data_IF_100493570052
#
_entry.id   IF_100493570052
#
_cell.length_a   1.000
_cell.length_b   1.000
_cell.length_c   1.000
_cell.angle_alpha   90.00
_cell.angle_beta   90.00
_cell.angle_gamma   90.00
#
_symmetry.space_group_name_H-M   'P 1'
#
loop_
_entity.id
_entity.type
_entity.pdbx_description
1 polymer ?
#
# COMPACT_ATOMS: atom_id res chain seq x y z
N UNK A 1 -39.75 -14.27 -23.34
CA UNK A 1 -38.68 -13.64 -22.26
C UNK A 1 -38.38 -11.98 -22.67
N UNK A 2 -38.45 -11.20 -21.90
CA UNK A 2 -38.47 -9.57 -22.48
C UNK A 2 -36.52 -9.35 -22.25
N UNK A 3 -36.57 -8.90 -23.60
CA UNK A 3 -34.77 -8.34 -23.03
C UNK A 3 -35.32 -7.15 -22.68
N UNK A 4 -34.40 -6.85 -21.18
CA UNK A 4 -34.06 -5.74 -20.69
C UNK A 4 -32.84 -5.08 -21.66
N UNK A 5 -32.94 -3.83 -21.57
CA UNK A 5 -32.07 -2.82 -22.14
C UNK A 5 -30.73 -2.55 -21.10
N UNK A 6 -29.33 -3.05 -21.37
CA UNK A 6 -28.55 -2.92 -20.31
C UNK A 6 -27.84 -1.21 -20.40
N UNK A 7 -27.64 -0.85 -19.21
CA UNK A 7 -26.69 0.58 -19.37
C UNK A 7 -25.45 0.47 -18.85
N UNK A 8 -24.55 0.83 -19.69
CA UNK A 8 -23.18 1.10 -19.49
C UNK A 8 -22.55 2.39 -18.67
N UNK A 9 -22.22 1.88 -17.38
CA UNK A 9 -21.44 2.98 -16.93
C UNK A 9 -20.05 3.05 -16.81
N UNK A 10 -19.71 4.06 -16.95
CA UNK A 10 -17.86 4.31 -17.29
C UNK A 10 -17.63 5.48 -16.27
N UNK A 11 -16.34 5.05 -15.66
CA UNK A 11 -16.00 5.69 -14.23
C UNK A 11 -14.46 5.87 -15.17
N UNK A 12 -13.75 7.16 -14.55
CA UNK A 12 -12.58 7.59 -15.42
C UNK A 12 -11.76 8.14 -13.68
N UNK A 13 -10.31 8.22 -14.15
CA UNK A 13 -9.88 9.22 -12.72
C UNK A 13 -8.48 9.70 -13.41
N UNK A 14 -8.25 10.67 -12.97
CA UNK A 14 -6.75 11.82 -13.81
C UNK A 14 -5.59 11.07 -12.75
N UNK A 15 -4.36 11.08 -13.38
CA UNK A 15 -3.31 11.43 -12.96
C UNK A 15 -2.49 12.09 -13.87
N UNK A 16 -1.65 12.89 -12.37
CA UNK A 16 -0.83 13.75 -13.44
C UNK A 16 0.84 13.37 -13.20
N UNK A 17 1.85 12.58 -14.19
CA UNK A 17 3.16 12.72 -13.90
C UNK A 17 3.68 13.76 -13.52
N UNK A 18 4.59 14.27 -12.45
CA UNK A 18 5.45 15.11 -12.45
C UNK A 18 6.75 14.43 -12.25
N UNK A 19 8.08 15.46 -12.99
CA UNK A 19 9.44 15.27 -13.30
C UNK A 19 10.52 15.65 -11.78
N UNK A 20 11.15 14.50 -11.38
CA UNK A 20 11.99 14.92 -10.50
C UNK A 20 13.24 15.30 -10.85
N UNK A 21 14.02 16.04 -10.42
CA UNK A 21 15.68 15.83 -10.64
C UNK A 21 16.26 16.52 -9.56
N UNK A 22 17.68 16.10 -9.45
CA UNK A 22 18.56 17.15 -8.51
C UNK A 22 19.57 17.19 -9.67
N UNK A 23 20.10 18.42 -9.76
CA UNK A 23 21.40 19.06 -10.59
C UNK A 23 22.58 19.29 -9.24
N UNK A 24 23.79 18.67 -9.65
CA UNK A 24 24.87 18.75 -9.46
C UNK A 24 25.89 19.29 -9.62
N UNK A 25 26.36 20.64 -9.66
CA UNK A 25 27.58 21.61 -9.87
C UNK A 25 28.72 21.05 -9.41
N UNK A 26 29.76 20.92 -10.16
CA UNK A 26 30.79 21.02 -9.97
C UNK A 26 31.83 22.15 -9.92
N UNK A 27 32.73 22.65 -9.02
CA UNK A 27 34.04 23.87 -9.86
C UNK A 27 35.02 23.04 -10.23
N UNK A 28 35.23 23.44 -11.57
CA UNK A 28 36.72 23.24 -12.08
C UNK A 28 37.96 22.57 -10.91
N UNK A 29 37.98 23.44 -9.67
CA UNK A 29 39.25 23.42 -9.25
C UNK A 29 38.93 22.31 -7.99
N UNK A 30 37.45 21.30 -8.05
CA UNK A 30 37.11 20.43 -7.55
C UNK A 30 37.81 19.53 -8.14
N UNK A 31 37.33 19.24 -9.36
CA UNK A 31 37.75 17.91 -10.57
C UNK A 31 39.16 17.98 -10.55
N UNK A 32 40.34 19.12 -10.71
CA UNK A 32 41.89 19.17 -10.49
C UNK A 32 42.47 18.49 -9.22
N UNK A 33 41.58 18.79 -8.03
CA UNK A 33 41.98 18.44 -6.71
C UNK A 33 41.31 17.25 -6.27
N UNK A 34 40.69 16.62 -6.97
CA UNK A 34 40.24 15.00 -6.08
C UNK A 34 40.81 14.16 -6.17
N UNK A 35 42.25 14.54 -5.58
CA UNK A 35 42.89 13.33 -4.88
C UNK A 35 42.66 12.02 -4.14
N UNK A 36 40.86 12.35 -3.51
CA UNK A 36 40.56 10.92 -2.73
C UNK A 36 39.30 10.62 -3.84
N UNK A 37 38.82 10.88 -5.28
CA UNK A 37 37.87 10.09 -5.62
C UNK A 37 36.66 10.58 -5.38
N UNK A 38 36.39 11.55 -4.46
CA UNK A 38 35.30 11.97 -3.97
C UNK A 38 34.15 12.50 -4.65
N UNK A 39 34.57 12.83 -6.28
CA UNK A 39 33.40 12.91 -6.99
C UNK A 39 33.04 11.34 -7.34
N UNK A 40 33.57 11.00 -7.79
CA UNK A 40 32.92 9.21 -8.37
C UNK A 40 32.05 9.21 -6.90
N UNK A 41 32.81 9.20 -5.83
CA UNK A 41 31.33 8.66 -4.58
C UNK A 41 30.40 9.44 -4.25
N UNK A 42 30.52 10.82 -4.96
CA UNK A 42 29.31 11.31 -4.55
C UNK A 42 28.29 11.23 -5.65
N UNK A 43 28.46 10.94 -7.35
CA UNK A 43 27.67 10.13 -7.82
C UNK A 43 27.15 8.66 -7.60
N UNK A 44 28.08 8.05 -6.92
CA UNK A 44 27.41 6.85 -6.51
C UNK A 44 25.98 6.43 -5.89
N UNK A 45 26.55 7.81 -4.68
CA UNK A 45 25.50 7.93 -3.40
C UNK A 45 24.30 9.22 -4.51
N UNK A 46 24.56 9.53 -4.99
CA UNK A 46 23.32 10.51 -5.63
C UNK A 46 22.10 9.50 -6.51
N UNK A 47 23.04 7.70 -7.27
CA UNK A 47 22.37 7.05 -7.87
C UNK A 47 21.55 6.18 -6.59
N UNK A 48 22.34 5.88 -5.87
CA UNK A 48 21.73 5.31 -5.11
C UNK A 48 20.53 6.22 -4.31
N UNK A 49 20.22 7.35 -4.04
CA UNK A 49 19.55 8.08 -3.43
C UNK A 49 18.20 8.26 -4.88
N UNK A 50 18.64 8.17 -5.54
CA UNK A 50 17.57 7.45 -6.51
C UNK A 50 16.57 6.77 -6.69
N UNK A 51 17.41 5.13 -6.82
CA UNK A 51 16.53 4.27 -6.28
C UNK A 51 16.07 4.50 -5.24
N UNK A 52 16.15 5.15 -4.07
CA UNK A 52 15.57 5.12 -3.27
C UNK A 52 14.55 5.79 -3.19
N UNK A 53 14.48 6.76 -3.98
CA UNK A 53 13.30 8.11 -4.68
C UNK A 53 11.96 7.54 -4.80
N UNK A 54 12.34 6.25 -5.88
CA UNK A 54 10.71 6.26 -6.55
C UNK A 54 10.12 4.99 -5.42
N UNK A 55 10.55 4.69 -4.81
CA UNK A 55 10.53 3.48 -3.30
C UNK A 55 9.62 4.44 -2.43
N UNK A 56 10.76 5.96 -1.98
CA UNK A 56 10.05 6.19 -1.06
C UNK A 56 8.11 7.03 -1.32
N UNK A 57 8.55 7.56 -2.75
CA UNK A 57 7.90 8.17 -3.12
C UNK A 57 6.44 7.45 -3.20
N UNK A 58 6.66 6.55 -3.47
CA UNK A 58 5.25 5.40 -3.78
C UNK A 58 4.78 5.19 -2.22
N UNK A 59 5.27 4.73 -1.41
CA UNK A 59 4.82 4.71 -0.15
C UNK A 59 4.28 5.71 0.64
N UNK A 60 4.96 6.94 0.22
CA UNK A 60 4.71 8.65 0.98
C UNK A 60 3.41 8.66 0.05
N UNK A 61 3.51 8.58 -1.53
CA UNK A 61 1.64 8.98 -1.73
C UNK A 61 1.00 8.01 -1.28
N UNK A 62 1.23 6.78 -1.28
CA UNK A 62 0.34 5.78 -1.75
C UNK A 62 -0.55 5.54 0.04
N UNK A 63 0.31 5.80 0.92
CA UNK A 63 0.02 5.22 2.51
C UNK A 63 0.44 6.51 4.09
N UNK A 64 1.34 7.15 2.95
CA UNK A 64 1.74 8.73 3.66
C UNK A 64 0.57 9.62 4.40
N UNK A 65 0.03 10.04 3.20
CA UNK A 65 -0.75 11.26 2.92
C UNK A 65 -2.29 11.13 3.74
N UNK A 66 -2.88 12.17 4.58
CA UNK A 66 -4.26 11.91 4.81
C UNK A 66 -4.20 11.33 5.99
N UNK A 67 -3.46 11.06 7.08
CA UNK A 67 -3.41 10.45 7.48
C UNK A 67 -3.29 8.59 7.42
N UNK A 68 -3.10 8.16 6.29
CA UNK A 68 -2.49 7.03 5.55
C UNK A 68 -3.75 6.41 4.30
N UNK A 69 -4.61 7.30 4.41
CA UNK A 69 -5.92 7.56 3.92
C UNK A 69 -5.45 7.49 1.82
N UNK A 70 -4.24 7.88 1.48
CA UNK A 70 -3.53 7.52 0.91
C UNK A 70 -3.80 9.12 -0.50
N UNK A 71 -3.54 9.22 -1.36
CA UNK A 71 -3.48 10.66 -2.36
C UNK A 71 -5.23 10.86 -2.65
N UNK A 72 -5.47 12.37 -2.05
CA UNK A 72 -6.82 12.64 -3.31
C UNK A 72 -6.86 12.58 -4.68
N UNK A 73 -7.75 11.66 -5.09
CA UNK A 73 -8.82 11.43 -6.07
C UNK A 73 -8.53 13.13 -6.88
N UNK A 74 -8.19 12.98 -8.19
CA UNK A 74 -8.41 14.07 -8.71
C UNK A 74 -9.77 14.18 -9.76
N UNK A 75 -10.20 13.26 -9.78
CA UNK A 75 -12.16 13.21 -10.41
C UNK A 75 -12.78 13.04 -9.83
N UNK A 76 -12.55 12.55 -8.13
CA UNK A 76 -13.75 12.15 -7.21
C UNK A 76 -13.50 13.36 -5.82
N UNK A 77 -12.49 13.83 -6.18
CA UNK A 77 -11.88 14.52 -5.09
C UNK A 77 -11.59 13.61 -3.57
N UNK A 78 -11.80 12.61 -3.47
CA UNK A 78 -11.88 11.42 -2.33
C UNK A 78 -10.58 10.79 -2.21
N UNK A 79 -10.49 10.71 -1.07
CA UNK A 79 -8.85 9.64 -0.62
C UNK A 79 -9.28 8.42 -1.11
N UNK A 80 -7.82 7.83 -1.68
CA UNK A 80 -7.91 6.41 -2.21
C UNK A 80 -8.44 5.70 -1.30
N UNK A 81 -8.41 5.82 0.11
CA UNK A 81 -8.70 4.80 1.18
C UNK A 81 -9.60 5.65 1.35
N UNK A 82 -11.34 5.43 1.44
CA UNK A 82 -12.03 5.89 2.21
C UNK A 82 -13.19 5.07 2.60
N UNK A 83 -14.13 4.99 3.70
CA UNK A 83 -15.41 4.67 3.78
C UNK A 83 -16.25 4.75 3.02
N UNK A 84 -16.59 5.29 1.68
CA UNK A 84 -17.97 5.39 0.89
C UNK A 84 -17.65 4.74 -0.28
N UNK A 85 -16.14 4.91 -0.74
CA UNK A 85 -15.85 3.34 -2.10
C UNK A 85 -15.57 1.70 -1.32
N UNK A 86 -15.80 2.13 0.20
CA UNK A 86 -15.22 0.62 1.27
C UNK A 86 -13.85 0.17 1.00
N UNK A 87 -12.84 1.32 0.24
CA UNK A 87 -11.58 1.23 0.60
C UNK A 87 -10.69 1.08 1.86
N UNK A 88 -11.63 1.53 2.72
CA UNK A 88 -11.24 1.45 4.49
C UNK A 88 -12.76 0.88 5.03
N UNK A 89 -12.13 0.20 6.08
CA UNK A 89 -13.04 0.39 7.58
C UNK A 89 -13.84 1.48 7.77
N UNK A 90 -14.55 1.11 8.19
CA UNK A 90 -15.51 2.55 8.97
C UNK A 90 -15.12 2.88 10.19
N UNK A 91 -14.35 1.62 11.13
CA UNK A 91 -13.69 2.22 12.50
C UNK A 91 -11.93 1.18 12.52
N UNK A 92 -11.13 1.23 13.11
CA UNK A 92 -9.93 0.98 13.13
C UNK A 92 -10.34 -0.21 13.91
N UNK A 93 -9.18 -1.39 12.94
CA UNK A 93 -9.47 -2.42 13.45
C UNK A 93 -8.46 -3.13 13.80
N UNK A 94 -8.39 -4.35 15.10
CA UNK A 94 -6.83 -4.57 14.96
C UNK A 94 -6.61 -5.93 14.14
N UNK A 95 -5.57 -6.32 14.57
CA UNK A 95 -4.68 -7.56 13.69
C UNK A 95 -4.98 -8.95 14.30
N UNK A 96 -6.62 -8.94 14.35
CA UNK A 96 -7.02 -10.30 15.21
C UNK A 96 -7.62 -10.98 13.62
N UNK A 97 -8.58 -12.07 14.21
CA UNK A 97 -9.02 -13.20 12.95
C UNK A 97 -10.45 -12.54 13.11
N UNK A 98 -11.26 -11.78 13.98
CA UNK A 98 -12.73 -10.69 13.72
C UNK A 98 -11.77 -9.88 12.64
N UNK A 99 -10.71 -8.96 12.90
CA UNK A 99 -10.45 -7.98 11.42
C UNK A 99 -10.31 -8.77 10.71
N UNK A 100 -9.53 -9.81 10.81
CA UNK A 100 -9.37 -10.14 9.15
C UNK A 100 -10.23 -10.78 8.07
N UNK A 101 -10.95 -11.26 8.84
CA UNK A 101 -12.60 -12.31 8.33
C UNK A 101 -13.51 -10.70 8.19
N UNK A 102 -13.28 -9.51 8.16
CA UNK A 102 -14.04 -8.28 8.19
C UNK A 102 -13.74 -7.88 6.51
N UNK A 103 -12.23 -7.58 7.06
CA UNK A 103 -11.18 -6.89 5.46
C UNK A 103 -11.72 -8.54 4.27
N UNK A 104 -11.69 -9.41 5.11
CA UNK A 104 -11.89 -10.85 3.33
C UNK A 104 -13.26 -10.74 3.07
N UNK A 105 -14.36 -10.32 4.06
CA UNK A 105 -15.92 -9.98 3.87
C UNK A 105 -15.68 -9.00 2.85
N UNK A 106 -15.72 -7.50 3.06
CA UNK A 106 -15.33 -7.01 2.58
C UNK A 106 -14.98 -6.73 1.43
N UNK A 107 -13.69 -7.41 0.58
CA UNK A 107 -13.05 -7.93 -0.47
C UNK A 107 -13.76 -8.80 -1.37
N UNK A 108 -14.33 -9.57 -0.76
CA UNK A 108 -15.40 -10.61 -1.01
C UNK A 108 -16.88 -9.64 -1.46
N UNK A 109 -17.16 -8.86 -0.93
CA UNK A 109 -18.63 -8.49 -1.88
C UNK A 109 -18.44 -7.09 -2.33
N UNK A 110 -17.38 -6.78 -3.05
CA UNK A 110 -16.82 -5.65 -3.72
C UNK A 110 -17.47 -6.06 -4.72
N UNK A 111 -18.46 -4.78 -6.12
CA UNK A 111 -18.96 -4.91 -7.32
C UNK A 111 -18.40 -4.27 -7.83
N UNK A 112 -18.51 -4.49 -9.28
CA UNK A 112 -18.44 -3.88 -10.45
C UNK A 112 -19.21 -2.74 -10.50
N UNK A 113 -19.16 -1.82 -11.56
CA UNK A 113 -20.04 -0.61 -11.52
C UNK A 113 -21.71 -0.78 -12.10
N UNK A 114 -21.60 -1.86 -12.49
CA UNK A 114 -22.25 -3.10 -13.02
C UNK A 114 -23.46 -3.21 -12.19
N UNK A 115 -22.65 -3.53 -10.67
CA UNK A 115 -23.35 -4.04 -9.84
C UNK A 115 -23.06 -5.65 -9.33
N UNK A 116 -22.15 -6.19 -10.74
CA UNK A 116 -21.33 -7.67 -10.57
C UNK A 116 -20.64 -7.88 -9.64
N UNK A 117 -20.98 -9.01 -8.46
CA UNK A 117 -19.98 -9.55 -7.52
C UNK A 117 -18.37 -9.87 -8.30
N UNK A 118 -17.11 -9.06 -7.42
CA UNK A 118 -15.98 -9.14 -8.35
C UNK A 118 -15.39 -10.34 -8.06
N UNK A 119 -15.63 -10.73 -6.35
CA UNK A 119 -14.93 -11.81 -5.42
C UNK A 119 -13.53 -11.74 -4.93
N UNK A 120 -13.33 -10.50 -4.73
CA UNK A 120 -11.45 -10.33 -4.71
C UNK A 120 -10.94 -11.32 -3.65
N UNK A 121 -9.92 -11.51 -3.48
CA UNK A 121 -9.18 -11.95 -2.12
C UNK A 121 -8.04 -11.66 -2.16
N UNK A 122 -7.32 -10.92 -0.95
CA UNK A 122 -6.62 -10.39 -0.40
C UNK A 122 -5.20 -11.58 -0.67
N UNK A 123 -4.11 -11.46 -0.74
CA UNK A 123 -3.12 -12.03 -0.86
C UNK A 123 -1.71 -11.56 -0.21
N UNK A 124 -1.54 -10.18 -0.21
CA UNK A 124 -0.80 -9.90 1.05
C UNK A 124 -1.39 -9.01 2.30
N UNK A 125 -0.81 -9.08 3.33
CA UNK A 125 -0.87 -8.58 4.49
C UNK A 125 0.21 -7.44 4.61
N UNK A 126 0.40 -6.32 4.11
CA UNK A 126 1.05 -4.96 4.64
C UNK A 126 1.47 -4.55 5.81
N UNK A 127 2.27 -4.21 6.85
CA UNK A 127 1.90 -3.44 8.36
C UNK A 127 3.60 -2.80 8.37
N UNK A 128 3.31 -1.63 9.36
CA UNK A 128 4.47 -0.80 9.47
C UNK A 128 4.96 -1.68 10.84
N UNK A 129 6.59 -1.56 11.55
CA UNK A 129 7.25 -2.43 12.11
C UNK A 129 6.30 -2.23 13.31
N UNK A 130 5.78 -1.37 14.02
CA UNK A 130 4.93 -1.56 15.13
C UNK A 130 4.16 -2.33 14.96
N UNK A 131 3.56 -3.10 13.97
CA UNK A 131 2.30 -3.99 14.07
C UNK A 131 2.78 -5.29 13.58
N UNK A 132 4.29 -5.87 13.49
CA UNK A 132 5.16 -6.77 12.41
C UNK A 132 4.72 -7.90 13.44
N UNK A 133 5.20 -7.96 15.14
CA UNK A 133 4.85 -8.98 15.55
C UNK A 133 3.15 -9.48 15.86
N UNK A 134 2.48 -8.67 15.96
CA UNK A 134 0.82 -9.51 15.82
C UNK A 134 0.75 -9.85 14.44
N UNK A 135 1.13 -9.36 13.56
CA UNK A 135 0.87 -9.77 12.16
C UNK A 135 2.06 -11.68 12.03
N UNK A 136 2.81 -11.29 12.49
CA UNK A 136 3.61 -13.09 12.19
C UNK A 136 2.66 -13.79 13.31
N UNK A 137 2.64 -13.42 14.15
CA UNK A 137 1.32 -14.18 15.54
C UNK A 137 0.18 -14.32 15.11
N UNK A 138 -0.66 -13.73 14.02
CA UNK A 138 -1.85 -14.52 13.52
C UNK A 138 -1.51 -15.24 11.95
N UNK A 139 -0.13 -15.10 11.20
CA UNK A 139 -0.22 -16.05 10.34
C UNK A 139 0.57 -17.17 10.65
N UNK A 140 1.08 -17.26 11.88
CA UNK A 140 2.09 -18.14 12.12
C UNK A 140 1.16 -19.51 12.02
N UNK A 141 1.34 -20.34 11.02
CA UNK A 141 1.25 -22.06 11.67
C UNK A 141 1.24 -22.72 12.60
N UNK A 142 0.12 -22.30 13.42
CA UNK A 142 -0.06 -22.84 15.04
C UNK A 142 -0.77 -24.29 15.17
N UNK A 143 -1.02 -25.14 15.48
CA UNK A 143 -1.84 -26.35 15.52
C UNK A 143 -2.82 -26.24 16.67
N UNK A 144 -3.85 -26.18 16.78
CA UNK A 144 -4.80 -25.82 17.66
C UNK A 144 -5.24 -27.09 18.02
N UNK A 145 -5.06 -26.66 19.61
CA UNK A 145 -5.89 -28.24 20.21
C UNK A 145 -7.00 -28.59 20.31
N UNK A 146 -8.10 -27.19 20.24
CA UNK A 146 -9.19 -27.60 19.69
C UNK A 146 -9.39 -26.92 18.57
N UNK A 147 -10.52 -27.33 18.32
CA UNK A 147 -11.64 -27.00 16.78
C UNK A 147 -11.77 -25.51 16.72
N UNK A 148 -12.20 -25.00 17.61
CA UNK A 148 -12.68 -23.45 17.99
C UNK A 148 -11.67 -22.57 18.15
N UNK A 149 -9.99 -23.52 18.18
CA UNK A 149 -9.33 -22.20 18.40
C UNK A 149 -8.59 -22.37 17.08
N UNK A 150 -9.01 -23.00 15.68
CA UNK A 150 -8.24 -23.10 14.45
C UNK A 150 -8.22 -21.51 14.29
N UNK A 151 -7.08 -21.43 13.84
CA UNK A 151 -6.70 -19.93 12.55
C UNK A 151 -7.09 -20.53 11.29
N UNK A 152 -8.01 -19.65 10.76
CA UNK A 152 -8.32 -19.77 9.56
C UNK A 152 -7.02 -19.35 8.25
N UNK A 153 -6.41 -18.11 9.01
CA UNK A 153 -5.57 -17.31 7.95
C UNK A 153 -4.29 -17.89 8.30
N UNK A 154 -3.83 -18.88 9.06
CA UNK A 154 -2.57 -19.21 9.18
C UNK A 154 -2.17 -19.45 7.80
N UNK A 155 -0.95 -19.13 7.53
CA UNK A 155 -0.08 -19.21 5.61
C UNK A 155 -1.18 -18.59 4.74
N UNK A 156 -2.28 -18.22 5.01
CA UNK A 156 -3.19 -17.51 3.57
C UNK A 156 -2.89 -16.01 2.98
N UNK A 157 -1.75 -15.49 3.96
CA UNK A 157 -1.46 -14.32 3.39
C UNK A 157 -0.15 -14.22 3.44
N UNK A 158 0.47 -13.44 2.33
CA UNK A 158 2.33 -12.87 2.77
C UNK A 158 2.19 -11.97 3.21
N UNK A 159 2.97 -11.67 4.16
CA UNK A 159 3.56 -11.13 5.07
C UNK A 159 4.68 -9.59 4.44
N UNK A 160 3.75 -8.30 4.29
CA UNK A 160 4.98 -7.76 4.37
C UNK A 160 5.07 -6.46 5.14
N UNK A 161 6.40 -6.08 5.51
CA UNK A 161 6.81 -5.40 6.56
C UNK A 161 7.68 -4.48 5.95
N UNK A 162 7.32 -2.76 6.00
CA UNK A 162 7.53 -1.83 5.76
C UNK A 162 7.92 -0.54 7.00
N UNK A 163 9.13 -0.51 6.93
CA UNK A 163 9.77 0.94 7.93
C UNK A 163 8.82 2.43 7.48
N UNK A 164 8.50 2.18 5.92
CA UNK A 164 7.88 3.38 5.56
C UNK A 164 6.00 3.49 5.85
N UNK A 165 5.38 2.68 6.12
CA UNK A 165 4.15 2.67 6.93
C UNK A 165 4.53 3.23 8.50
N UNK A 166 3.76 4.44 9.08
CA UNK A 166 4.26 4.44 10.68
C UNK A 166 3.17 4.45 11.19
N UNK A 167 3.13 4.29 12.79
CA UNK A 167 1.51 3.76 13.48
C UNK A 167 1.38 2.64 13.06
N UNK A 168 -0.31 2.74 13.81
CA UNK A 168 -0.58 1.24 13.48
C UNK A 168 -1.43 0.67 12.44
N UNK A 169 -1.65 1.49 11.37
CA UNK A 169 -2.29 1.34 10.06
C UNK A 169 -1.49 -0.22 9.73
N UNK A 170 -2.76 -1.17 8.98
CA UNK A 170 -2.59 -2.45 8.11
C UNK A 170 -3.24 -2.03 7.13
N UNK A 171 -3.12 -3.07 5.95
CA UNK A 171 -3.56 -3.18 4.57
C UNK A 171 -3.55 -4.50 3.93
#
# INVERSE_FOLDING_TARGET
GEIKAGTFGAAKEKTAVKAYGVRVDFARQMLVNDSLNALAQVLSDRSNAVARFEDRTFYAMAFGGNNGDGPTLLETTRQLFNTTDKTKASAGSVIDIAGLSAARKALRERKTLDGAEMELTGSIMLVGPAKETEAQQILAPVQAQQAGNVNPFSGSLSLEVTAKITGNAWY
#
